data_IF_562951011547
#
_entry.id   IF_562951011547
#
_cell.length_a   1.000
_cell.length_b   1.000
_cell.length_c   1.000
_cell.angle_alpha   90.00
_cell.angle_beta   90.00
_cell.angle_gamma   90.00
#
_symmetry.space_group_name_H-M   'P 1'
#
loop_
_entity.id
_entity.type
_entity.pdbx_description
1 polymer ?
#
# COMPACT_ATOMS: atom_id res chain seq x y z
N UNK A 1 -0.65 -12.00 11.16
CA UNK A 1 -1.62 -11.75 10.24
C UNK A 1 -1.87 -10.32 9.87
N UNK A 2 -1.83 -9.93 8.87
CA UNK A 2 -2.19 -8.58 8.43
C UNK A 2 -3.78 -8.33 8.61
N UNK A 3 -4.14 -6.97 8.67
CA UNK A 3 -5.46 -6.10 8.75
C UNK A 3 -5.30 -5.58 7.61
N UNK A 4 -6.17 -5.39 6.82
CA UNK A 4 -6.14 -4.39 5.63
C UNK A 4 -7.73 -3.43 5.59
N UNK A 5 -7.18 -2.13 5.63
CA UNK A 5 -8.54 -0.90 5.24
C UNK A 5 -8.72 -1.34 3.46
N UNK A 6 -10.26 -1.99 3.53
CA UNK A 6 -10.54 -1.73 2.07
C UNK A 6 -11.92 -1.12 1.42
N UNK A 7 -12.43 -0.74 0.94
CA UNK A 7 -13.73 -0.47 0.74
C UNK A 7 -14.76 -1.58 -0.11
N UNK A 8 -15.46 -2.14 0.80
CA UNK A 8 -16.88 -3.21 0.48
C UNK A 8 -17.71 -2.34 -0.59
N UNK A 9 -17.81 -1.02 -0.38
CA UNK A 9 -18.68 -0.13 -1.50
C UNK A 9 -17.96 0.96 -2.00
N UNK A 10 -16.65 0.82 -2.85
CA UNK A 10 -15.94 1.48 -3.55
C UNK A 10 -16.50 2.76 -3.51
N UNK A 11 -15.71 3.85 -3.80
CA UNK A 11 -16.12 5.52 -4.52
C UNK A 11 -16.34 5.11 -6.04
N UNK A 12 -16.88 6.03 -6.72
CA UNK A 12 -17.38 5.29 -8.12
C UNK A 12 -16.54 6.22 -9.02
N UNK A 13 -16.42 5.61 -9.95
CA UNK A 13 -15.11 6.52 -11.29
C UNK A 13 -15.25 7.71 -11.44
N UNK A 14 -16.26 8.71 -11.25
CA UNK A 14 -16.98 10.05 -11.19
C UNK A 14 -17.45 10.65 -10.49
N UNK A 15 -17.86 11.71 -10.13
CA UNK A 15 -18.43 12.27 -9.49
C UNK A 15 -19.14 13.86 -10.22
N UNK A 16 -20.30 13.78 -9.60
CA UNK A 16 -20.56 15.62 -10.41
C UNK A 16 -19.91 16.79 -9.47
N UNK A 17 -19.88 17.60 -10.15
CA UNK A 17 -19.13 19.16 -9.66
C UNK A 17 -20.00 19.80 -8.82
N UNK A 18 -21.38 19.06 -8.72
CA UNK A 18 -22.20 19.57 -7.54
C UNK A 18 -22.88 18.47 -6.97
N UNK A 19 -22.08 17.56 -6.86
CA UNK A 19 -22.17 16.50 -5.94
C UNK A 19 -21.77 16.74 -4.55
N UNK A 20 -22.35 16.78 -3.28
CA UNK A 20 -21.93 17.36 -2.15
C UNK A 20 -21.20 15.98 -1.21
N UNK A 21 -21.31 14.30 -1.51
CA UNK A 21 -20.21 13.37 -1.49
C UNK A 21 -20.31 12.78 -2.07
N UNK A 22 -19.64 11.54 -1.44
CA UNK A 22 -19.89 10.25 -2.03
C UNK A 22 -20.32 9.00 -0.82
N UNK A 23 -20.89 8.51 -0.94
CA UNK A 23 -21.23 6.90 -0.21
C UNK A 23 -19.70 6.02 -0.23
N UNK A 24 -19.77 5.47 0.50
CA UNK A 24 -18.71 4.33 0.64
C UNK A 24 -19.31 3.14 1.56
N UNK A 25 -18.01 2.14 1.68
CA UNK A 25 -18.72 1.39 3.18
C UNK A 25 -17.03 0.72 3.26
N UNK A 26 -16.30 1.12 4.76
CA UNK A 26 -14.94 1.09 4.71
C UNK A 26 -15.18 -0.42 5.23
N UNK A 27 -14.54 -1.33 5.28
CA UNK A 27 -14.45 -2.73 5.74
C UNK A 27 -12.26 -2.76 6.32
N UNK A 28 -12.60 -3.14 7.16
CA UNK A 28 -11.14 -3.68 8.46
C UNK A 28 -11.33 -5.50 8.46
N UNK A 29 -10.25 -6.37 7.56
CA UNK A 29 -10.59 -7.61 7.68
C UNK A 29 -9.04 -7.94 7.02
N UNK A 30 -8.76 -9.13 7.14
CA UNK A 30 -7.48 -9.95 6.37
C UNK A 30 -7.35 -10.20 4.90
N UNK A 31 -7.00 -10.67 4.72
CA UNK A 31 -6.35 -10.56 2.59
C UNK A 31 -7.77 -11.26 2.57
N UNK A 32 -8.33 -12.51 3.14
CA UNK A 32 -9.14 -13.27 2.39
C UNK A 32 -10.55 -13.04 2.97
N UNK A 33 -10.33 -11.89 3.69
CA UNK A 33 -11.87 -11.15 4.27
C UNK A 33 -12.41 -12.31 5.10
N UNK A 34 -11.71 -13.21 5.60
CA UNK A 34 -12.60 -13.85 6.73
C UNK A 34 -12.81 -13.51 8.29
N UNK A 35 -11.78 -12.92 8.49
CA UNK A 35 -11.45 -12.60 9.49
C UNK A 35 -11.34 -11.14 9.60
N UNK A 36 -12.58 -10.36 10.96
CA UNK A 36 -12.72 -8.97 10.74
C UNK A 36 -11.54 -8.24 11.83
N UNK A 37 -11.64 -7.07 11.88
CA UNK A 37 -10.77 -6.51 12.47
C UNK A 37 -11.27 -6.36 13.88
N UNK A 38 -11.24 -6.79 15.35
CA UNK A 38 -11.99 -6.27 16.33
C UNK A 38 -12.02 -5.30 17.31
N UNK A 39 -10.75 -4.49 16.81
CA UNK A 39 -10.45 -3.36 17.85
C UNK A 39 -11.17 -2.29 17.53
N UNK A 40 -11.64 -1.23 18.55
CA UNK A 40 -11.96 -0.21 18.33
C UNK A 40 -10.89 0.99 17.74
N UNK A 41 -11.06 1.31 16.43
CA UNK A 41 -10.01 2.43 15.94
C UNK A 41 -10.20 3.80 15.24
N UNK A 42 -9.83 4.67 15.44
CA UNK A 42 -10.65 5.82 14.67
C UNK A 42 -9.98 5.44 12.81
N UNK A 43 -10.78 5.87 12.35
CA UNK A 43 -10.98 5.69 10.47
C UNK A 43 -10.51 7.29 10.28
N UNK A 44 -9.41 7.36 9.41
CA UNK A 44 -8.92 9.02 8.68
C UNK A 44 -9.39 8.79 7.24
N UNK A 45 -9.39 10.07 7.10
CA UNK A 45 -9.60 10.28 5.28
C UNK A 45 -8.97 11.54 4.67
N UNK A 46 -7.92 11.48 4.01
CA UNK A 46 -7.94 12.56 2.80
C UNK A 46 -8.23 12.62 1.47
N UNK A 47 -8.44 14.06 0.83
CA UNK A 47 -8.44 13.53 -0.61
C UNK A 47 -6.83 14.13 -1.42
N UNK A 48 -6.70 13.36 -1.92
CA UNK A 48 -5.27 13.67 -2.89
C UNK A 48 -5.87 13.83 -4.42
N UNK A 49 -5.07 15.19 -4.89
CA UNK A 49 -5.10 15.17 -6.61
C UNK A 49 -4.19 15.17 -7.10
N UNK A 50 -4.56 14.73 -8.49
CA UNK A 50 -3.38 14.22 -9.32
C UNK A 50 -2.65 15.32 -9.43
N UNK A 51 -2.46 16.60 -9.12
CA UNK A 51 -1.61 17.89 -9.57
C UNK A 51 -1.06 17.64 -7.91
N UNK A 52 -1.27 16.74 -6.55
CA UNK A 52 -0.36 16.96 -5.74
C UNK A 52 -1.41 17.82 -4.61
N UNK A 53 -2.21 18.73 -4.73
CA UNK A 53 -3.06 19.05 -3.54
C UNK A 53 -3.60 17.71 -2.69
N UNK A 54 -3.52 18.11 -1.48
CA UNK A 54 -4.00 17.19 -0.63
C UNK A 54 -4.94 18.09 0.29
N UNK A 55 -6.22 17.39 0.78
CA UNK A 55 -7.23 18.06 1.65
C UNK A 55 -6.50 17.94 2.95
N UNK A 56 -6.80 18.85 4.12
CA UNK A 56 -6.69 18.34 5.30
C UNK A 56 -6.86 17.05 5.69
N UNK A 57 -6.68 16.45 6.66
CA UNK A 57 -6.77 14.83 7.28
C UNK A 57 -8.27 15.21 8.15
N UNK A 58 -9.25 14.15 7.69
CA UNK A 58 -10.12 14.81 8.95
C UNK A 58 -11.03 13.22 9.59
N UNK A 59 -11.07 13.17 10.74
CA UNK A 59 -11.47 11.21 11.33
C UNK A 59 -13.06 11.63 10.29
N UNK A 60 -12.73 10.20 9.96
CA UNK A 60 -14.20 9.52 9.13
C UNK A 60 -14.92 8.79 9.99
N UNK A 61 -14.74 8.15 10.77
CA UNK A 61 -15.77 7.32 11.92
C UNK A 61 -14.76 6.77 13.04
N UNK A 62 -15.15 6.31 13.28
CA UNK A 62 -14.87 4.73 14.30
C UNK A 62 -15.01 3.62 14.54
N UNK A 63 -14.07 2.68 14.43
CA UNK A 63 -14.36 1.27 13.88
C UNK A 63 -14.66 1.14 15.34
N UNK A 64 -15.40 -0.64 15.34
CA UNK A 64 -15.88 -0.61 16.37
C UNK A 64 -16.26 -2.21 16.38
N UNK A 65 -14.84 -3.00 15.28
CA UNK A 65 -15.22 -4.08 15.48
C UNK A 65 -16.50 -5.01 14.06
N UNK A 66 -16.53 -6.20 14.18
CA UNK A 66 -18.04 -6.68 13.29
C UNK A 66 -19.38 -5.69 13.42
N UNK A 67 -19.79 -5.16 14.53
CA UNK A 67 -20.54 -3.67 14.50
C UNK A 67 -20.84 -2.66 13.59
N UNK A 68 -19.12 -2.29 12.98
CA UNK A 68 -18.77 -1.14 11.76
C UNK A 68 -19.26 -2.30 10.37
N UNK A 69 -19.34 -3.03 10.01
CA UNK A 69 -19.80 -3.66 9.29
C UNK A 69 -20.23 -3.08 8.72
N UNK A 70 -20.87 -2.81 7.00
CA UNK A 70 -21.66 -2.65 6.01
C UNK A 70 -21.77 -1.28 6.41
N UNK A 71 -21.33 -1.01 7.19
CA UNK A 71 -22.51 0.86 7.70
C UNK A 71 -21.64 1.83 6.26
N UNK A 72 -22.56 2.45 5.79
CA UNK A 72 -22.01 3.46 4.69
C UNK A 72 -22.19 4.86 5.11
N UNK A 73 -21.04 5.20 4.62
CA UNK A 73 -20.64 6.30 5.62
C UNK A 73 -20.53 7.63 4.26
N UNK A 74 -21.03 8.65 4.29
CA UNK A 74 -21.07 9.93 3.20
C UNK A 74 -20.04 10.70 3.97
N UNK A 75 -18.67 10.58 2.47
CA UNK A 75 -17.64 11.25 2.18
C UNK A 75 -17.67 12.17 1.90
N UNK A 76 -17.72 13.59 2.50
CA UNK A 76 -17.83 15.18 1.48
C UNK A 76 -16.60 15.56 0.40
N UNK A 77 -16.90 15.77 -0.49
CA UNK A 77 -16.09 16.29 -1.54
C UNK A 77 -15.14 17.21 -1.29
N UNK A 78 -14.03 17.34 -1.82
CA UNK A 78 -13.02 18.10 -1.49
C UNK A 78 -13.66 19.67 -1.96
N UNK A 79 -13.10 21.01 -1.47
CA UNK A 79 -13.51 22.00 -2.24
C UNK A 79 -12.04 22.81 -1.99
N UNK A 80 -12.36 23.59 -3.30
CA UNK A 80 -13.46 23.92 -4.54
C UNK A 80 -12.90 22.63 -5.55
N UNK A 81 -13.84 21.89 -5.73
CA UNK A 81 -14.04 21.30 -6.97
C UNK A 81 -13.99 21.91 -8.42
N UNK A 82 -13.62 21.21 -9.85
CA UNK A 82 -13.70 21.74 -10.57
C UNK A 82 -13.94 20.30 -12.03
N UNK A 83 -14.76 20.95 -12.88
CA UNK A 83 -14.45 19.55 -13.97
C UNK A 83 -13.13 19.62 -14.45
N UNK A 84 -12.73 18.27 -14.21
CA UNK A 84 -11.42 17.41 -15.29
C UNK A 84 -10.52 17.46 -14.16
N UNK A 85 -11.03 17.87 -12.78
CA UNK A 85 -9.97 17.68 -11.52
C UNK A 85 -10.30 15.90 -11.26
N UNK A 86 -9.21 15.62 -10.75
CA UNK A 86 -9.02 13.92 -10.19
C UNK A 86 -8.67 13.63 -9.27
N UNK A 87 -9.22 13.07 -8.37
CA UNK A 87 -8.83 13.02 -7.16
C UNK A 87 -9.04 11.42 -6.78
N UNK A 88 -8.03 11.39 -5.44
CA UNK A 88 -8.13 10.15 -4.69
C UNK A 88 -9.00 9.82 -3.48
N UNK A 89 -9.39 9.19 -2.93
CA UNK A 89 -9.72 9.13 -1.83
C UNK A 89 -8.74 8.03 -0.80
N UNK A 90 -8.24 9.04 0.17
CA UNK A 90 -7.26 7.85 1.14
C UNK A 90 -7.44 7.59 2.48
N UNK A 91 -7.40 6.52 2.79
CA UNK A 91 -8.21 6.00 3.99
C UNK A 91 -6.91 5.33 5.26
N UNK A 92 -6.48 5.39 6.16
CA UNK A 92 -6.06 4.81 7.34
C UNK A 92 -6.45 4.81 9.00
N UNK A 93 -5.93 4.07 9.59
CA UNK A 93 -6.45 4.44 10.72
C UNK A 93 -5.25 5.31 11.95
N UNK A 94 -5.78 5.56 12.96
CA UNK A 94 -4.72 6.25 13.77
C UNK A 94 -5.43 6.56 15.07
N UNK A 95 -4.71 5.89 16.38
CA UNK A 95 -5.31 6.50 17.68
C UNK A 95 -5.11 7.62 17.84
N UNK A 96 -4.10 8.02 17.20
CA UNK A 96 -3.75 9.60 17.90
C UNK A 96 -4.86 10.28 17.15
N UNK A 97 -5.07 11.68 17.70
CA UNK A 97 -5.85 12.80 17.39
C UNK A 97 -5.30 14.06 16.60
N UNK A 98 -3.63 13.64 16.72
CA UNK A 98 -2.74 14.85 15.86
C UNK A 98 -2.03 13.86 14.78
N UNK A 99 -1.90 13.87 13.97
CA UNK A 99 -1.34 13.08 13.06
C UNK A 99 0.02 13.87 12.78
N UNK A 100 0.02 15.33 13.19
CA UNK A 100 1.04 16.49 13.06
C UNK A 100 2.41 15.83 13.72
N UNK A 101 2.05 14.73 14.37
CA UNK A 101 3.18 13.94 15.49
C UNK A 101 4.25 12.89 14.93
N UNK A 102 3.36 12.23 13.73
CA UNK A 102 4.12 11.15 12.58
C UNK A 102 4.93 11.90 11.79
N UNK A 103 5.67 11.31 12.31
CA UNK A 103 7.10 11.55 11.42
C UNK A 103 7.02 10.34 9.88
N UNK A 104 5.85 9.76 9.70
CA UNK A 104 5.08 9.47 8.68
C UNK A 104 4.30 9.57 8.20
N UNK A 105 4.50 9.46 6.38
CA UNK A 105 3.30 9.24 5.91
C UNK A 105 2.22 8.65 6.37
N UNK A 106 1.01 8.22 6.76
CA UNK A 106 0.38 7.33 7.10
C UNK A 106 -0.72 6.67 6.21
N UNK A 107 -0.08 7.09 4.89
CA UNK A 107 -0.64 5.57 3.69
C UNK A 107 0.64 5.23 3.05
N UNK A 108 2.07 5.14 3.52
CA UNK A 108 2.99 4.36 3.18
C UNK A 108 2.91 3.54 4.39
N UNK A 109 2.97 1.88 3.70
CA UNK A 109 2.46 0.72 4.14
C UNK A 109 5.03 0.77 4.31
N UNK A 110 5.75 1.20 5.05
CA UNK A 110 6.87 1.09 5.57
C UNK A 110 7.22 -0.89 5.59
N UNK A 111 8.18 -1.03 4.74
CA UNK A 111 8.26 -2.16 4.75
C UNK A 111 9.16 -2.68 5.79
N UNK A 112 9.91 -1.88 6.44
CA UNK A 112 11.10 -1.75 7.67
C UNK A 112 10.91 -0.32 8.54
N UNK A 113 10.04 -0.22 9.33
CA UNK A 113 9.73 0.66 10.66
C UNK A 113 11.05 1.45 10.77
N UNK A 114 11.60 2.97 10.93
CA UNK A 114 12.59 3.22 11.32
C UNK A 114 13.32 3.47 12.78
N UNK A 115 11.83 2.95 13.67
CA UNK A 115 12.06 2.60 14.72
C UNK A 115 12.92 1.53 15.74
N UNK A 116 13.16 0.82 14.53
CA UNK A 116 14.41 -0.35 14.61
C UNK A 116 15.57 0.14 14.64
N UNK A 117 15.74 0.40 16.33
CA UNK A 117 16.89 1.40 16.40
C UNK A 117 18.02 -0.32 16.88
N UNK A 118 19.30 -0.32 16.66
CA UNK A 118 20.42 -1.01 16.42
C UNK A 118 20.60 -1.86 18.22
N UNK A 119 19.53 -2.41 18.55
CA UNK A 119 19.43 -3.56 19.48
C UNK A 119 19.34 -5.06 19.02
N UNK A 120 20.54 -5.49 19.35
CA UNK A 120 20.27 -7.05 18.65
C UNK A 120 20.25 -7.20 17.71
N UNK A 121 21.75 -7.93 16.76
CA UNK A 121 21.48 -8.81 15.53
C UNK A 121 20.40 -9.81 15.64
N UNK A 122 19.49 -9.59 14.96
CA UNK A 122 18.06 -10.77 15.53
C UNK A 122 17.16 -9.96 15.90
N UNK A 123 17.18 -8.82 16.09
CA UNK A 123 16.25 -8.43 17.06
C UNK A 123 15.78 -6.60 16.42
N UNK A 124 15.47 -6.65 14.88
CA UNK A 124 14.33 -5.98 14.70
C UNK A 124 13.35 -7.13 14.08
N UNK A 125 12.73 -7.46 15.25
CA UNK A 125 11.71 -8.20 15.13
C UNK A 125 10.77 -7.92 14.31
N UNK A 126 10.17 -8.65 13.42
CA UNK A 126 9.56 -8.63 12.33
C UNK A 126 7.47 -8.90 12.83
N UNK A 127 8.10 -8.80 14.61
CA UNK A 127 6.91 -8.96 15.15
C UNK A 127 5.80 -7.71 15.12
N UNK A 128 5.98 -6.50 14.88
CA UNK A 128 5.99 -5.30 14.50
C UNK A 128 5.32 -4.97 13.16
N UNK A 129 5.69 -5.45 12.24
CA UNK A 129 5.29 -5.07 10.90
C UNK A 129 4.11 -5.91 10.59
N UNK A 130 2.72 -5.40 10.28
CA UNK A 130 1.92 -6.12 10.08
C UNK A 130 0.77 -6.43 11.49
N UNK A 131 1.02 -5.26 12.75
CA UNK A 131 0.14 -4.90 13.87
C UNK A 131 -0.60 -3.76 13.39
N UNK A 132 -0.29 -3.06 12.54
CA UNK A 132 -1.20 -1.84 11.90
C UNK A 132 -1.79 -2.31 10.86
N UNK A 133 -3.17 -1.80 10.71
CA UNK A 133 -4.20 -1.93 9.65
C UNK A 133 -3.63 -1.12 8.78
N UNK A 134 -3.40 -1.82 7.64
CA UNK A 134 -2.91 -0.70 6.12
C UNK A 134 -3.95 -0.22 5.34
N UNK A 135 -3.27 1.05 4.97
CA UNK A 135 -4.06 2.05 4.31
C UNK A 135 -4.38 1.63 3.01
N UNK A 136 -5.48 2.27 2.69
CA UNK A 136 -6.12 2.26 1.58
C UNK A 136 -6.12 3.72 0.76
N UNK A 137 -5.76 3.55 -1.01
CA UNK A 137 -6.41 4.81 -1.95
C UNK A 137 -6.97 4.02 -2.83
N UNK A 138 -8.22 4.83 -2.78
CA UNK A 138 -9.14 4.42 -3.80
C UNK A 138 -8.54 4.80 -5.65
N UNK A 139 -8.94 3.91 -6.43
CA UNK A 139 -8.29 4.89 -8.10
C UNK A 139 -8.97 6.34 -8.07
N UNK A 140 -8.30 7.21 -8.89
CA UNK A 140 -8.89 8.17 -9.36
C UNK A 140 -10.69 8.70 -9.94
N UNK A 141 -10.81 9.68 -8.97
CA UNK A 141 -12.37 10.29 -9.24
C UNK A 141 -12.33 10.88 -10.04
N UNK A 142 -13.34 10.94 -11.59
CA UNK A 142 -12.94 12.21 -12.03
C UNK A 142 -14.58 13.19 -11.98
N UNK A 143 -14.20 14.82 -11.59
CA UNK A 143 -15.01 15.62 -11.64
C UNK A 143 -15.71 15.79 -12.65
N UNK A 144 -17.07 15.54 -12.99
CA UNK A 144 -17.64 15.66 -14.34
C UNK A 144 -18.54 16.50 -14.25
N UNK A 145 -19.06 17.42 -15.21
CA UNK A 145 -20.31 18.41 -15.39
C UNK A 145 -21.52 18.22 -14.34
N UNK A 146 -22.20 18.73 -13.99
CA UNK A 146 -23.59 18.23 -13.67
C UNK A 146 -24.18 17.56 -14.45
N UNK A 147 -24.61 16.12 -13.57
CA UNK A 147 -25.52 15.11 -13.93
C UNK A 147 -26.84 15.42 -13.95
N UNK A 148 -27.79 15.48 -15.09
CA UNK A 148 -28.74 15.67 -15.40
C UNK A 148 -30.25 14.96 -14.73
N UNK A 149 -29.33 13.24 -14.88
CA UNK A 149 -30.17 12.42 -14.72
C UNK A 149 -29.83 11.00 -14.66
N UNK A 150 -28.72 10.85 -13.79
CA UNK A 150 -28.14 9.47 -13.50
C UNK A 150 -28.49 9.13 -12.09
N UNK A 151 -29.94 8.09 -12.61
CA UNK A 151 -30.28 6.75 -11.16
C UNK A 151 -29.13 6.49 -11.01
N UNK A 152 -28.54 5.51 -11.78
CA UNK A 152 -27.12 4.58 -11.68
C UNK A 152 -25.74 6.03 -10.79
N UNK A 153 -25.82 5.61 -9.83
CA UNK A 153 -24.21 6.18 -9.09
C UNK A 153 -23.22 5.89 -9.37
N UNK A 154 -22.86 5.85 -10.43
CA UNK A 154 -21.56 6.17 -11.48
C UNK A 154 -20.91 4.31 -11.59
N UNK A 155 -20.37 4.13 -12.61
CA UNK A 155 -19.79 2.92 -12.48
C UNK A 155 -18.82 2.83 -11.33
N UNK A 156 -18.71 1.74 -10.36
CA UNK A 156 -18.04 1.75 -9.21
C UNK A 156 -16.20 1.82 -9.58
N UNK A 157 -15.51 2.14 -8.82
CA UNK A 157 -14.04 1.75 -8.93
C UNK A 157 -13.93 0.10 -8.64
N UNK A 158 -13.13 -0.70 -9.35
CA UNK A 158 -12.89 -2.15 -8.69
C UNK A 158 -11.32 -1.83 -8.44
N UNK A 159 -10.45 -0.78 -8.47
CA UNK A 159 -9.09 -0.94 -7.70
C UNK A 159 -8.80 -0.37 -6.86
N UNK A 160 -8.08 -0.18 -6.15
CA UNK A 160 -7.55 0.78 -5.25
C UNK A 160 -5.76 -0.05 -5.63
N UNK A 161 -5.11 1.33 -4.13
CA UNK A 161 -3.69 1.24 -4.45
C UNK A 161 -3.08 1.54 -3.43
N UNK A 162 -2.11 0.58 -3.15
CA UNK A 162 -1.31 0.72 -2.39
C UNK A 162 0.40 1.37 -2.18
N UNK A 163 0.80 2.05 -0.86
CA UNK A 163 2.05 2.58 -1.07
C UNK A 163 3.08 2.13 -0.21
N UNK A 164 4.23 1.57 -0.90
CA UNK A 164 5.17 0.82 0.10
C UNK A 164 6.30 1.66 0.39
N UNK A 165 6.70 2.16 1.29
CA UNK A 165 7.69 2.71 1.86
C UNK A 165 9.13 2.00 1.52
N UNK A 166 10.15 2.72 1.14
CA UNK A 166 11.40 1.06 0.72
C UNK A 166 12.27 1.90 2.20
N UNK A 167 12.81 1.28 2.65
CA UNK A 167 14.18 1.80 3.63
C UNK A 167 15.43 1.86 2.67
N UNK A 168 16.33 2.63 3.26
CA UNK A 168 17.79 3.27 2.79
C UNK A 168 17.99 2.27 3.20
N UNK A 169 19.03 1.28 2.05
CA UNK A 169 19.54 0.33 1.99
C UNK A 169 21.61 0.40 2.18
N UNK A 170 22.26 0.32 3.86
CA UNK A 170 23.17 0.34 4.03
C UNK A 170 24.53 0.37 2.89
N UNK A 171 24.24 -0.29 1.43
CA UNK A 171 25.02 -0.51 0.72
C UNK A 171 24.98 0.16 -0.37
N UNK A 172 23.96 0.79 -0.99
CA UNK A 172 23.57 1.84 -2.10
C UNK A 172 24.84 2.82 -2.12
N UNK A 173 25.18 3.28 -3.10
CA UNK A 173 26.25 4.60 -3.68
C UNK A 173 25.11 5.90 -3.53
N UNK A 174 25.47 6.05 -2.34
CA UNK A 174 25.11 7.91 -2.14
C UNK A 174 25.79 8.76 -2.76
N UNK A 175 25.58 9.05 -3.79
CA UNK A 175 25.51 9.91 -4.21
C UNK A 175 25.63 11.25 -3.45
N UNK A 176 26.15 11.95 -3.13
CA UNK A 176 26.54 13.14 -2.30
C UNK A 176 25.64 14.09 -2.25
N UNK A 177 25.57 14.96 -1.21
CA UNK A 177 25.55 16.33 -0.66
C UNK A 177 23.55 16.79 -1.10
N UNK A 178 22.66 16.10 -0.93
CA UNK A 178 21.01 16.63 -1.13
C UNK A 178 20.39 16.45 0.37
N UNK A 179 20.09 16.86 1.26
CA UNK A 179 19.89 16.34 2.48
C UNK A 179 18.28 15.94 2.70
N UNK A 180 17.79 15.36 1.51
CA UNK A 180 16.42 14.81 1.40
C UNK A 180 16.76 13.88 0.45
N UNK A 181 17.17 12.76 1.55
CA UNK A 181 17.05 11.15 1.24
C UNK A 181 15.61 10.98 0.78
N UNK A 182 15.13 11.23 -0.88
CA UNK A 182 13.59 10.64 -0.35
C UNK A 182 13.37 9.70 -0.66
N UNK A 183 12.22 9.09 0.40
CA UNK A 183 11.77 8.24 1.00
C UNK A 183 11.80 7.64 -0.41
N UNK A 184 12.38 6.21 -1.31
CA UNK A 184 11.87 5.53 -1.94
C UNK A 184 10.61 4.67 -1.97
N UNK A 185 9.38 5.10 -2.48
CA UNK A 185 8.19 4.20 -2.75
C UNK A 185 7.78 3.30 -3.84
N UNK A 186 6.88 2.07 -3.98
CA UNK A 186 6.69 1.60 -4.92
C UNK A 186 5.14 1.65 -4.69
N UNK A 187 4.20 1.99 -5.46
CA UNK A 187 2.29 2.26 -5.75
C UNK A 187 2.30 0.26 -6.79
N UNK A 188 1.12 -0.30 -5.55
CA UNK A 188 0.95 -1.46 -6.60
C UNK A 188 -0.57 -0.92 -6.52
N UNK A 189 -1.04 -1.09 -7.13
CA UNK A 189 -2.89 -1.44 -7.65
C UNK A 189 -3.38 -3.43 -7.70
N UNK A 190 -4.32 -2.99 -6.75
CA UNK A 190 -4.49 -4.22 -6.67
C UNK A 190 -6.11 -4.23 -7.39
N UNK A 191 -6.76 -5.34 -7.59
CA UNK A 191 -8.19 -5.39 -8.53
C UNK A 191 -9.43 -5.83 -7.24
N UNK A 192 -10.27 -5.40 -6.81
CA UNK A 192 -10.95 -4.98 -5.41
C UNK A 192 -11.70 -6.40 -5.85
N UNK A 193 -12.06 -7.11 -6.92
CA UNK A 193 -13.29 -8.53 -7.57
C UNK A 193 -12.90 -9.56 -6.04
N UNK A 194 -13.42 -10.26 -6.31
CA UNK A 194 -13.54 -11.93 -5.83
C UNK A 194 -12.00 -12.68 -6.60
N UNK A 195 -11.27 -12.37 -6.83
CA UNK A 195 -10.40 -13.50 -7.38
C UNK A 195 -9.14 -12.65 -7.00
N UNK A 196 -9.02 -14.71 -6.99
CA UNK A 196 -7.46 -14.51 -5.17
C UNK A 196 -5.84 -13.71 -5.84
N UNK A 197 -5.63 -14.07 -7.42
CA UNK A 197 -4.53 -13.31 -8.58
C UNK A 197 -4.77 -11.77 -8.28
N UNK A 198 -5.55 -11.14 -7.73
CA UNK A 198 -5.49 -9.51 -7.77
C UNK A 198 -5.36 -8.96 -6.22
N UNK A 199 -4.91 -9.82 -5.59
CA UNK A 199 -5.03 -9.33 -4.07
C UNK A 199 -3.35 -9.36 -3.95
N UNK A 200 -3.05 -8.43 -2.84
CA UNK A 200 -1.78 -8.72 -2.06
C UNK A 200 -2.29 -9.58 -0.62
N UNK A 201 -1.14 -10.82 -0.58
CA UNK A 201 -1.73 -11.73 -0.07
C UNK A 201 -0.42 -11.45 1.50
N UNK A 202 -1.03 -11.73 2.38
CA UNK A 202 -0.02 -11.46 3.49
C UNK A 202 1.15 -12.65 3.56
N UNK A 203 1.47 -13.41 2.96
CA UNK A 203 2.66 -14.13 2.85
C UNK A 203 3.95 -13.17 1.70
N UNK A 204 3.12 -12.71 0.37
CA UNK A 204 4.23 -11.99 -0.17
C UNK A 204 4.10 -10.42 0.43
N UNK A 205 3.64 -10.24 1.01
CA UNK A 205 4.12 -8.92 2.52
C UNK A 205 5.09 -9.29 3.47
N UNK A 206 4.66 -10.71 3.91
CA UNK A 206 6.10 -10.55 5.00
C UNK A 206 7.09 -11.51 4.55
N UNK A 207 7.08 -11.66 3.53
CA UNK A 207 8.59 -12.30 2.48
C UNK A 207 8.96 -10.93 1.77
N UNK A 208 8.33 -10.07 1.65
CA UNK A 208 9.34 -8.57 1.29
C UNK A 208 9.53 -7.76 2.25
N UNK A 209 8.85 -7.81 3.29
CA UNK A 209 9.03 -7.05 4.13
C UNK A 209 10.61 -8.16 4.64
N UNK A 210 10.40 -9.14 5.03
CA UNK A 210 11.59 -10.14 5.20
C UNK A 210 12.98 -9.84 4.51
N UNK A 211 12.73 -9.67 2.92
CA UNK A 211 13.77 -9.17 1.98
C UNK A 211 14.22 -8.17 2.35
N UNK A 212 13.40 -6.84 2.72
CA UNK A 212 13.95 -5.61 2.94
C UNK A 212 14.94 -5.84 3.98
N UNK A 213 14.36 -6.41 5.66
CA UNK A 213 15.31 -6.78 6.29
C UNK A 213 16.67 -7.87 6.36
N UNK A 214 16.66 -8.39 5.41
CA UNK A 214 17.92 -9.17 5.21
C UNK A 214 18.81 -8.15 4.52
N UNK A 215 18.60 -7.60 3.53
CA UNK A 215 19.16 -6.25 2.69
C UNK A 215 19.73 -5.28 3.23
N UNK A 216 19.01 -5.09 4.67
CA UNK A 216 19.66 -3.82 5.47
C UNK A 216 20.51 -4.71 6.39
N UNK A 217 20.17 -5.93 7.14
CA UNK A 217 20.97 -6.59 7.78
C UNK A 217 22.30 -7.17 7.59
N UNK A 218 23.50 -6.46 8.05
CA UNK A 218 24.94 -6.68 7.72
C UNK A 218 25.33 -8.11 8.38
N UNK A 219 24.73 -8.41 9.24
CA UNK A 219 25.05 -10.22 10.05
C UNK A 219 23.77 -10.50 10.12
N UNK A 220 23.13 -11.50 9.25
CA UNK A 220 21.98 -12.73 8.72
C UNK A 220 22.89 -13.43 9.85
N UNK A 221 21.58 -14.16 11.32
CA UNK A 221 21.74 -15.21 12.12
C UNK A 221 21.70 -16.11 11.26
N UNK A 222 21.73 -16.47 10.17
CA UNK A 222 21.53 -17.90 9.68
C UNK A 222 22.91 -17.92 8.50
N UNK A 223 23.07 -19.34 8.14
CA UNK A 223 24.31 -19.45 7.19
C UNK A 223 23.27 -19.70 5.65
N UNK A 224 21.42 -19.66 5.59
CA UNK A 224 20.85 -19.56 4.11
C UNK A 224 20.79 -18.29 4.13
N UNK A 225 20.20 -17.48 4.65
CA UNK A 225 20.35 -15.94 4.66
C UNK A 225 21.79 -15.02 4.69
N UNK A 226 22.46 -15.53 4.80
CA UNK A 226 23.96 -15.36 4.54
C UNK A 226 24.61 -15.24 2.92
N UNK A 227 23.89 -16.80 2.83
CA UNK A 227 23.87 -16.99 1.05
C UNK A 227 23.35 -16.40 0.55
N UNK A 228 21.74 -16.18 0.74
CA UNK A 228 20.94 -15.41 0.16
C UNK A 228 21.41 -13.99 -0.08
N UNK A 229 21.68 -13.37 0.48
CA UNK A 229 22.18 -11.75 0.97
C UNK A 229 23.23 -11.58 -0.20
N UNK A 230 24.34 -12.79 -0.02
CA UNK A 230 25.31 -12.35 -0.77
C UNK A 230 25.33 -12.60 -2.20
N UNK A 231 24.70 -13.55 -2.58
CA UNK A 231 23.78 -13.50 -3.79
C UNK A 231 22.76 -12.68 -4.60
N UNK A 232 21.84 -12.15 -3.61
CA UNK A 232 21.13 -11.20 -3.78
C UNK A 232 22.05 -9.11 -4.00
N UNK A 233 22.98 -9.30 -3.38
CA UNK A 233 23.82 -8.34 -3.29
C UNK A 233 25.08 -8.50 -4.04
N UNK A 234 24.97 -9.64 -5.18
CA UNK A 234 26.55 -10.37 -5.98
C UNK A 234 26.32 -8.84 -6.82
N UNK A 235 27.75 -8.55 -6.97
CA UNK A 235 27.78 -8.01 -8.51
C UNK A 235 27.89 -8.68 -10.08
N UNK A 236 27.70 -9.89 -9.97
CA UNK A 236 27.86 -10.86 -10.77
C UNK A 236 26.47 -11.27 -11.23
N UNK A 237 25.21 -10.11 -10.35
CA UNK A 237 23.92 -10.40 -10.48
C UNK A 237 23.07 -11.86 -9.97
N UNK A 238 21.76 -12.24 -10.34
CA UNK A 238 21.33 -13.41 -10.32
C UNK A 238 19.80 -13.87 -10.81
N UNK A 239 19.97 -14.54 -11.27
CA UNK A 239 18.61 -15.28 -11.80
C UNK A 239 17.67 -15.73 -10.76
N UNK A 240 16.52 -15.24 -10.83
CA UNK A 240 15.16 -15.39 -9.79
C UNK A 240 13.96 -15.98 -10.62
N UNK A 241 13.15 -16.54 -10.37
CA UNK A 241 12.28 -17.01 -11.04
C UNK A 241 10.88 -16.66 -9.46
N UNK A 242 10.14 -16.42 -9.79
CA UNK A 242 8.87 -16.23 -8.69
C UNK A 242 7.40 -17.13 -9.76
N UNK A 243 7.56 -18.03 -8.51
CA UNK A 243 6.00 -18.82 -8.83
C UNK A 243 4.92 -18.51 -8.21
N UNK A 244 3.48 -18.40 -8.88
CA UNK A 244 2.44 -17.43 -8.68
C UNK A 244 2.49 -16.47 -7.86
N UNK A 245 3.08 -15.48 -8.93
CA UNK A 245 3.34 -14.16 -8.43
C UNK A 245 1.96 -12.78 -8.24
N UNK A 246 0.77 -13.56 -8.63
CA UNK A 246 -0.37 -12.71 -8.49
C UNK A 246 -0.35 -11.21 -8.99
N UNK A 247 -0.21 -10.55 -8.53
CA UNK A 247 0.31 -8.80 -8.77
C UNK A 247 1.46 -8.68 -9.12
N UNK A 248 2.26 -9.52 -8.39
CA UNK A 248 3.80 -9.23 -8.58
C UNK A 248 4.44 -8.24 -7.22
N UNK A 249 4.06 -8.84 -6.20
CA UNK A 249 4.66 -8.34 -4.74
C UNK A 249 5.91 -8.16 -4.68
N UNK A 250 5.84 -9.36 -4.81
CA UNK A 250 7.71 -10.01 -3.87
C UNK A 250 8.41 -9.31 -4.98
N UNK A 251 8.34 -9.82 -6.21
CA UNK A 251 9.06 -9.32 -7.53
C UNK A 251 9.10 -7.83 -7.75
N UNK A 252 8.64 -7.18 -7.55
CA UNK A 252 8.30 -5.88 -8.04
C UNK A 252 8.90 -4.93 -6.53
N UNK A 253 8.57 -5.33 -5.64
CA UNK A 253 9.29 -4.61 -4.26
C UNK A 253 10.55 -5.06 -4.15
N UNK A 254 11.52 -6.59 -4.15
CA UNK A 254 12.45 -6.96 -4.54
C UNK A 254 13.04 -6.31 -5.45
N UNK A 255 12.87 -5.77 -6.61
CA UNK A 255 13.52 -5.31 -7.97
C UNK A 255 13.62 -3.89 -7.20
N UNK A 256 12.54 -3.17 -6.86
CA UNK A 256 12.73 -2.00 -6.12
C UNK A 256 14.04 -1.67 -5.29
N UNK A 257 13.72 -2.71 -3.79
CA UNK A 257 14.87 -2.68 -3.04
C UNK A 257 16.08 -2.35 -3.64
N UNK A 258 16.22 -3.05 -4.86
CA UNK A 258 17.48 -3.76 -5.24
C UNK A 258 18.01 -2.63 -6.38
N UNK A 259 17.68 -1.63 -6.56
CA UNK A 259 17.84 -0.30 -7.15
C UNK A 259 18.83 0.23 -7.02
N UNK A 260 19.15 0.80 -5.81
CA UNK A 260 20.53 1.59 -5.63
C UNK A 260 21.80 0.87 -5.49
N UNK A 261 21.89 -0.25 -5.29
CA UNK A 261 23.50 -1.04 -5.92
C UNK A 261 23.16 -0.65 -7.53
N UNK A 262 24.54 -0.75 -7.88
CA UNK A 262 24.61 -0.35 -9.18
C UNK A 262 24.30 -1.04 -10.42
N UNK A 263 23.34 -0.58 -11.23
CA UNK A 263 22.93 -1.36 -12.42
C UNK A 263 23.86 -2.33 -12.82
N UNK A 264 24.12 -3.48 -12.12
CA UNK A 264 24.80 -4.95 -13.19
C UNK A 264 23.57 -5.49 -13.99
N UNK A 265 23.98 -5.66 -15.20
CA UNK A 265 23.24 -5.98 -16.62
C UNK A 265 22.64 -7.18 -15.68
N UNK A 266 23.11 -8.01 -14.67
CA UNK A 266 22.80 -9.84 -14.38
C UNK A 266 21.61 -9.72 -14.01
N UNK A 267 20.97 -8.99 -13.21
CA UNK A 267 19.66 -8.68 -12.47
C UNK A 267 18.52 -9.67 -13.29
N UNK A 268 17.86 -10.73 -13.26
CA UNK A 268 16.59 -11.16 -13.72
C UNK A 268 15.73 -11.67 -12.85
N UNK A 269 14.71 -11.20 -12.66
CA UNK A 269 13.50 -11.58 -11.85
C UNK A 269 12.51 -11.99 -12.85
N UNK A 270 12.03 -13.23 -13.04
CA UNK A 270 11.10 -13.61 -13.95
C UNK A 270 9.95 -14.16 -13.35
N UNK A 271 8.91 -13.28 -13.26
CA UNK A 271 7.52 -13.32 -12.06
C UNK A 271 6.70 -14.01 -12.97
N UNK A 272 6.19 -15.56 -12.52
CA UNK A 272 5.14 -16.36 -13.41
C UNK A 272 3.94 -16.28 -12.81
N UNK A 273 2.58 -16.19 -13.77
CA UNK A 273 1.77 -16.37 -12.74
C UNK A 273 0.71 -17.63 -14.17
N UNK A 274 -0.29 -18.17 -13.79
CA UNK A 274 -0.98 -18.65 -14.76
C UNK A 274 -1.79 -17.56 -15.31
N UNK A 275 -1.97 -17.31 -17.07
CA UNK A 275 -2.53 -17.47 -17.97
C UNK A 275 -4.20 -17.19 -17.44
N UNK A 276 -4.93 -16.10 -18.05
CA UNK A 276 -5.84 -16.25 -17.35
C UNK A 276 -6.32 -17.06 -19.53
N UNK A 277 -7.12 -18.41 -18.87
CA UNK A 277 -7.29 -19.32 -19.83
C UNK A 277 -8.78 -18.61 -20.15
N UNK A 278 -9.17 -17.37 -20.91
CA UNK A 278 -10.20 -17.11 -21.93
C UNK A 278 -10.76 -17.69 -22.80
N UNK A 279 -11.60 -19.06 -22.30
CA UNK A 279 -11.72 -19.93 -23.40
C UNK A 279 -13.01 -18.97 -24.43
N UNK A 280 -12.55 -18.67 -25.50
CA UNK A 280 -13.09 -17.70 -26.90
C UNK A 280 -14.33 -18.64 -27.09
#
# INVERSE_FOLDING_TARGET
>A
MFFYLSFLRPPPRSASVTAKGLLITPQIANDLRTETFEDEVDVWFRWQSSDGRNSPHKKLTTWKGSQSLYKSIDVPLPSPLRVGDSWRLALWVSNEPEISSLNRDPLTIELLPSNSTQGEPGSLTAAEFGREVLPVISNPILIEGPRKNSKDGGRKSERVLRKYGLPPLAGGVVNDDSTEQRMRSVSLIEQTSFDLDKKVWDSGLGLSAWLAGLLNDSKPSNAMSMDLRTLLCSPGGFRAIELGTGIGVVSILLTALLEPWEATPARHILATDLGKIYQV
#
